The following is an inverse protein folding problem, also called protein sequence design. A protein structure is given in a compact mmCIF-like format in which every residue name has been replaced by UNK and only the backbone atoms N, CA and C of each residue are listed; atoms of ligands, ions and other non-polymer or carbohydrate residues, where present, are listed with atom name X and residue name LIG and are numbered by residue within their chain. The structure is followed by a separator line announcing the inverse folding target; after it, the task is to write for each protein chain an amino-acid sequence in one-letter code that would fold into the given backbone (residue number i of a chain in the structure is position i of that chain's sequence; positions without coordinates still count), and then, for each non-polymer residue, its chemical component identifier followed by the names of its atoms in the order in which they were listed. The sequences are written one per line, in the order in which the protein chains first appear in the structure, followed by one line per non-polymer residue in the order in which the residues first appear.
data_IF_144885567082
#
_entry.id   IF_144885567082
#
_cell.length_a   1.000
_cell.length_b   1.000
_cell.length_c   1.000
_cell.angle_alpha   90.00
_cell.angle_beta   90.00
_cell.angle_gamma   90.00
#
_symmetry.space_group_name_H-M   'P 1'
#
loop_
_entity.id
_entity.type
_entity.pdbx_description
1 polymer ?
#
# COMPACT_ATOMS: atom_id res chain seq x y z
N UNK A 1 19.34 -14.69 22.73
CA UNK A 1 18.54 -13.58 22.67
C UNK A 1 18.08 -12.49 21.07
N UNK A 2 16.92 -12.54 20.59
CA UNK A 2 16.76 -11.67 18.87
C UNK A 2 17.59 -10.93 18.97
N UNK A 3 17.84 -10.73 17.85
CA UNK A 3 18.44 -9.29 17.42
C UNK A 3 17.55 -7.98 17.37
N UNK A 4 17.85 -6.57 17.52
CA UNK A 4 17.00 -5.96 17.21
C UNK A 4 17.57 -5.36 15.99
N UNK A 5 15.94 -5.50 14.82
CA UNK A 5 16.26 -4.25 13.65
C UNK A 5 16.98 -3.07 14.33
N UNK A 6 18.09 -2.55 13.10
CA UNK A 6 18.43 -1.71 13.36
C UNK A 6 17.67 -0.23 12.76
N UNK A 7 17.46 1.26 12.49
CA UNK A 7 17.15 1.83 12.27
C UNK A 7 17.92 2.58 10.81
N UNK A 8 17.93 2.16 9.40
CA UNK A 8 18.72 2.74 8.45
C UNK A 8 18.08 4.42 8.17
N UNK A 9 16.94 4.96 8.11
CA UNK A 9 16.40 5.58 8.05
C UNK A 9 14.98 6.10 8.33
N UNK A 10 15.00 7.86 8.79
CA UNK A 10 13.43 8.07 8.45
C UNK A 10 13.61 8.98 7.56
N UNK A 11 12.42 8.97 6.62
CA UNK A 11 11.99 9.99 5.58
C UNK A 11 10.54 10.43 5.72
N UNK A 12 10.93 11.78 5.72
CA UNK A 12 10.05 12.67 5.92
C UNK A 12 9.04 12.36 4.37
N UNK A 13 7.86 13.15 4.79
CA UNK A 13 6.71 12.86 2.95
C UNK A 13 7.15 14.03 1.99
N UNK A 14 7.24 13.50 0.89
CA UNK A 14 7.83 14.45 -0.20
C UNK A 14 6.53 15.38 -0.70
N UNK A 15 7.18 16.33 -1.10
CA UNK A 15 6.07 17.89 -1.21
C UNK A 15 4.53 17.14 -2.24
N UNK A 16 3.79 17.45 -1.81
CA UNK A 16 2.05 16.74 -2.29
C UNK A 16 2.10 17.16 -3.73
N UNK A 17 1.07 16.31 -4.02
CA UNK A 17 1.11 16.69 -5.68
C UNK A 17 -0.23 15.89 -5.69
N UNK A 18 -1.62 16.04 -6.95
CA UNK A 18 -2.25 15.28 -7.21
C UNK A 18 -2.00 14.15 -8.17
N UNK A 19 -2.72 13.56 -8.29
CA UNK A 19 -3.33 12.06 -9.22
C UNK A 19 -4.35 12.42 -9.15
N UNK A 20 -4.65 12.04 -10.97
CA UNK A 20 -5.82 13.09 -11.15
C UNK A 20 -6.61 14.22 -10.36
N UNK A 21 -7.80 13.85 -9.89
CA UNK A 21 -8.17 14.98 -9.04
C UNK A 21 -8.88 15.03 -7.76
N UNK A 22 -8.57 13.61 -7.51
CA UNK A 22 -9.23 13.26 -6.43
C UNK A 22 -8.30 12.94 -4.99
N UNK A 23 -6.65 12.51 -5.56
CA UNK A 23 -5.98 12.13 -4.63
C UNK A 23 -5.09 12.66 -4.21
N UNK A 24 -5.23 13.56 -3.27
CA UNK A 24 -3.85 14.81 -3.14
C UNK A 24 -2.73 14.13 -2.36
N UNK A 25 -1.70 13.60 -2.56
CA UNK A 25 -1.01 12.80 -2.00
C UNK A 25 0.39 13.14 -2.07
N UNK A 26 1.37 12.77 -0.86
CA UNK A 26 2.50 12.59 -0.78
C UNK A 26 3.43 11.26 -0.91
N UNK A 27 4.30 10.87 -2.12
CA UNK A 27 5.07 10.23 -1.83
C UNK A 27 6.14 10.21 -0.71
N UNK A 28 6.31 8.61 -0.26
CA UNK A 28 6.88 8.24 0.66
C UNK A 28 8.30 7.94 0.47
N UNK A 29 8.69 6.86 -0.72
CA UNK A 29 9.29 6.19 -1.33
C UNK A 29 9.28 5.97 -2.58
N UNK A 30 10.24 5.68 -3.55
CA UNK A 30 9.27 4.78 -4.77
C UNK A 30 11.16 3.98 -5.19
N UNK A 31 10.72 3.34 -6.37
CA UNK A 31 11.67 2.71 -6.70
C UNK A 31 12.83 2.81 -7.61
N UNK A 32 12.48 4.61 -7.82
CA UNK A 32 13.46 5.74 -7.96
C UNK A 32 14.60 6.09 -6.98
N UNK A 33 14.57 5.82 -5.56
CA UNK A 33 15.10 5.71 -4.98
C UNK A 33 16.85 5.14 -4.73
N UNK A 34 17.86 5.65 -4.40
CA UNK A 34 18.59 4.74 -4.50
C UNK A 34 19.05 3.49 -3.32
N UNK A 35 18.19 3.78 -2.02
CA UNK A 35 17.48 3.31 -1.05
C UNK A 35 16.54 1.86 -1.65
N UNK A 36 16.64 1.58 -2.81
CA UNK A 36 15.44 0.54 -3.15
C UNK A 36 15.48 -0.87 -2.30
N UNK A 37 16.79 -0.83 -2.46
CA UNK A 37 17.64 -2.58 -1.76
C UNK A 37 16.81 -2.49 -0.44
N UNK A 38 16.19 -1.18 0.10
CA UNK A 38 15.91 -1.38 1.84
C UNK A 38 14.35 -1.79 1.84
N UNK A 39 14.05 -1.41 0.51
CA UNK A 39 12.61 -1.31 0.17
C UNK A 39 12.25 -2.20 -0.60
N UNK A 40 12.22 -3.04 -0.97
CA UNK A 40 12.32 -4.36 -1.50
C UNK A 40 11.00 -5.13 -0.71
N UNK A 41 10.49 -5.82 -1.22
CA UNK A 41 9.22 -5.99 -2.10
C UNK A 41 8.65 -4.58 -3.03
N UNK A 42 8.74 -3.33 -1.59
CA UNK A 42 7.66 -2.36 -1.92
C UNK A 42 8.73 -1.33 -2.88
N UNK A 43 7.51 -0.64 -3.64
CA UNK A 43 8.56 -0.13 -5.05
C UNK A 43 7.41 1.52 -4.81
N UNK A 44 6.57 1.69 -4.29
CA UNK A 44 5.70 2.97 -4.05
C UNK A 44 4.90 3.30 -2.76
N UNK A 45 4.97 4.20 -2.23
CA UNK A 45 4.04 4.47 -1.49
C UNK A 45 3.65 5.92 -1.21
N UNK A 46 2.29 6.05 -1.70
CA UNK A 46 1.57 7.52 -1.56
C UNK A 46 0.74 7.62 -0.43
N UNK A 47 0.56 8.31 0.33
CA UNK A 47 -0.23 8.28 1.49
C UNK A 47 -0.85 9.74 1.39
N UNK A 48 -2.07 9.65 0.86
CA UNK A 48 -3.32 10.85 0.72
C UNK A 48 -3.96 11.19 2.34
N UNK A 49 -3.01 11.86 3.14
CA UNK A 49 -3.21 12.53 4.14
C UNK A 49 -4.23 13.33 4.42
N UNK A 50 -4.98 13.11 5.82
CA UNK A 50 -6.73 13.41 6.15
C UNK A 50 -6.91 14.86 5.32
N UNK A 51 -7.91 14.63 4.35
CA UNK A 51 -8.33 15.86 3.86
C UNK A 51 -9.60 16.17 3.53
N UNK A 52 -10.53 16.99 4.03
CA UNK A 52 -11.84 17.41 3.61
C UNK A 52 -12.48 17.55 2.64
N UNK A 53 -12.92 16.98 2.06
CA UNK A 53 -13.44 17.03 0.81
C UNK A 53 -15.06 17.65 0.85
N UNK A 54 -15.63 18.88 0.34
CA UNK A 54 -17.26 19.68 0.19
C UNK A 54 -17.47 18.40 -0.75
N UNK A 55 -18.91 18.38 -0.71
CA UNK A 55 -19.69 17.70 -1.03
C UNK A 55 -19.86 17.98 -2.53
N UNK A 56 -20.05 17.42 -3.54
CA UNK A 56 -20.45 17.29 -4.84
C UNK A 56 -20.89 16.16 -5.88
N UNK A 57 -21.22 16.68 -7.05
CA UNK A 57 -21.47 14.77 -8.29
C UNK A 57 -20.84 15.05 -8.60
N UNK A 58 -19.71 15.64 -8.79
CA UNK A 58 -18.27 15.22 -9.88
C UNK A 58 -17.69 14.54 -9.36
N UNK A 59 -17.16 12.91 -10.16
CA UNK A 59 -16.52 12.07 -10.20
C UNK A 59 -15.01 12.84 -9.88
N UNK A 60 -14.64 12.69 -8.65
CA UNK A 60 -12.92 13.18 -8.29
C UNK A 60 -12.50 11.63 -8.40
N UNK A 61 -10.97 11.38 -8.83
CA UNK A 61 -10.32 10.55 -8.91
C UNK A 61 -9.14 10.74 -10.18
N UNK A 62 -8.81 9.63 -10.54
CA UNK A 62 -8.24 9.07 -11.90
C UNK A 62 -8.59 7.99 -12.72
N UNK A 63 -8.47 8.68 -14.10
CA UNK A 63 -9.08 8.01 -14.85
C UNK A 63 -8.46 7.02 -15.36
N UNK A 64 -8.64 6.45 -16.61
CA UNK A 64 -7.68 5.08 -17.37
C UNK A 64 -6.54 5.28 -17.18
N UNK A 65 -6.22 4.45 -16.37
CA UNK A 65 -4.76 4.18 -16.79
C UNK A 65 -4.38 2.93 -16.59
N UNK A 66 -3.05 2.55 -17.31
CA UNK A 66 -2.71 0.92 -17.39
C UNK A 66 -2.19 0.81 -16.06
N UNK A 67 -1.53 -0.49 -15.70
CA UNK A 67 0.11 -0.83 -14.65
C UNK A 67 0.39 -2.49 -15.29
N UNK A 68 1.64 -2.59 -15.25
CA UNK A 68 2.09 -3.67 -15.42
C UNK A 68 3.33 -4.06 -14.83
N UNK A 69 3.79 -5.49 -14.14
CA UNK A 69 4.99 -6.34 -13.75
C UNK A 69 4.27 -6.24 -12.19
N UNK A 70 3.55 -5.59 -11.40
CA UNK A 70 3.33 -5.30 -10.33
C UNK A 70 2.21 -5.20 -9.23
N UNK A 71 1.70 -5.34 -8.32
CA UNK A 71 0.66 -5.07 -7.72
C UNK A 71 0.34 -3.83 -6.96
N UNK A 72 -1.23 -3.47 -7.02
CA UNK A 72 -1.48 -1.99 -6.32
C UNK A 72 -2.11 -2.46 -4.92
N UNK A 73 -1.92 -2.00 -3.71
CA UNK A 73 -2.42 -1.99 -2.66
C UNK A 73 -3.30 -1.19 -1.69
N UNK A 74 -4.29 -0.97 -1.92
CA UNK A 74 -5.08 0.53 -1.40
C UNK A 74 -5.44 0.10 -0.09
N UNK A 75 -5.41 1.04 0.41
CA UNK A 75 -6.15 1.41 2.59
C UNK A 75 -7.25 2.28 1.88
N UNK A 76 -8.36 1.96 2.13
CA UNK A 76 -8.94 2.72 2.17
C UNK A 76 -9.08 3.29 4.06
N UNK A 77 -8.78 4.37 4.53
CA UNK A 77 -8.93 4.92 5.89
C UNK A 77 -9.66 5.80 6.20
N UNK A 78 -9.85 6.00 5.39
CA UNK A 78 -11.10 7.19 5.94
C UNK A 78 -12.13 7.78 4.59
N UNK A 79 -12.87 7.90 4.25
CA UNK A 79 -13.88 7.61 3.09
C UNK A 79 -13.96 6.35 2.74
N UNK A 80 -14.44 6.71 0.76
CA UNK A 80 -14.53 5.29 -0.04
C UNK A 80 -14.31 5.36 -1.08
N UNK A 81 -13.43 4.33 -1.98
CA UNK A 81 -13.25 4.32 -3.24
C UNK A 81 -13.70 3.50 -3.95
N UNK A 82 -14.41 3.74 -5.64
CA UNK A 82 -14.75 3.23 -6.35
C UNK A 82 -13.74 2.82 -7.45
N UNK A 83 -13.80 1.54 -7.91
CA UNK A 83 -12.81 1.17 -8.89
C UNK A 83 -13.23 -0.05 -10.12
N UNK A 84 -12.49 0.48 -11.22
CA UNK A 84 -13.17 -0.61 -12.53
C UNK A 84 -11.80 -0.70 -13.26
N UNK A 85 -12.02 -1.67 -13.44
CA UNK A 85 -10.69 -2.77 -14.88
C UNK A 85 -11.30 -3.25 -15.63
N UNK A 86 -10.48 -3.31 -17.01
CA UNK A 86 -10.63 -3.87 -18.09
C UNK A 86 -10.69 -5.41 -18.14
N UNK A 87 -10.95 -6.38 -17.23
CA UNK A 87 -11.00 -7.55 -16.92
C UNK A 87 -12.18 -7.41 -16.33
N UNK A 88 -13.22 -6.69 -16.41
CA UNK A 88 -14.44 -6.69 -15.83
C UNK A 88 -14.67 -6.63 -14.28
N UNK A 89 -13.53 -6.41 -13.73
CA UNK A 89 -13.86 -6.61 -12.29
C UNK A 89 -14.24 -5.29 -11.41
N UNK A 90 -13.75 -4.92 -10.69
CA UNK A 90 -14.15 -3.50 -9.90
C UNK A 90 -15.16 -3.48 -8.23
N UNK A 91 -15.38 -3.02 -7.85
CA UNK A 91 -15.82 -2.43 -6.31
C UNK A 91 -15.67 -1.16 -6.02
N UNK A 92 -15.95 -1.56 -4.41
CA UNK A 92 -16.28 -0.10 -3.57
C UNK A 92 -15.24 -0.72 -2.46
N UNK A 93 -14.02 0.11 -2.25
CA UNK A 93 -13.59 0.06 -0.73
C UNK A 93 -13.65 0.92 0.06
N UNK A 94 -14.42 0.48 0.84
CA UNK A 94 -14.81 1.04 2.17
C UNK A 94 -14.26 1.25 3.27
N UNK A 95 -14.16 2.19 4.15
CA UNK A 95 -13.45 2.48 5.02
C UNK A 95 -12.77 1.66 5.78
N UNK A 96 -11.95 0.98 5.98
CA UNK A 96 -11.03 -0.17 6.77
C UNK A 96 -11.08 -1.40 6.30
N UNK A 97 -11.15 -1.44 4.42
CA UNK A 97 -10.96 -1.87 3.55
C UNK A 97 -9.68 -1.25 2.97
N UNK A 98 -8.98 -2.97 1.99
CA UNK A 98 -8.11 -3.21 1.03
C UNK A 98 -8.57 -3.93 -0.19
N UNK A 99 -8.23 -2.85 -0.93
CA UNK A 99 -8.07 -3.60 -2.46
C UNK A 99 -6.69 -4.11 -2.46
N UNK A 100 -6.61 -5.09 -2.95
CA UNK A 100 -4.98 -6.00 -3.65
C UNK A 100 -5.77 -5.92 -5.12
N UNK A 101 -4.68 -5.75 -5.96
CA UNK A 101 -4.61 -5.94 -7.36
C UNK A 101 -3.06 -6.14 -8.12
N UNK A 102 -2.99 -7.31 -8.43
CA UNK A 102 -2.44 -8.10 -9.17
C UNK A 102 -2.60 -7.56 -10.51
N UNK A 103 -1.17 -6.71 -10.95
CA UNK A 103 -1.49 -6.04 -12.53
C UNK A 103 -1.17 -7.25 -13.39
N UNK A 104 0.14 -7.71 -13.18
CA UNK A 104 1.03 -8.93 -13.46
C UNK A 104 1.03 -8.30 -14.96
N UNK A 105 0.24 -9.45 -16.04
CA UNK A 105 0.43 -9.02 -17.24
C UNK A 105 0.31 -7.77 -17.98
N UNK A 106 -0.68 -6.81 -17.32
CA UNK A 106 -1.35 -5.65 -17.91
C UNK A 106 -2.52 -5.79 -17.33
N UNK A 107 -3.43 -4.43 -16.90
CA UNK A 107 -4.65 -4.16 -16.64
C UNK A 107 -4.31 -3.03 -16.74
N UNK A 108 -6.08 -2.26 -17.11
CA UNK A 108 -6.56 -0.61 -17.66
C UNK A 108 -7.48 -0.47 -16.38
N UNK A 109 -7.17 0.26 -16.16
CA UNK A 109 -8.16 0.22 -14.82
C UNK A 109 -8.32 2.08 -14.59
N UNK A 110 -9.78 2.06 -13.78
CA UNK A 110 -9.56 3.42 -13.14
C UNK A 110 -10.23 3.59 -11.39
N UNK A 111 -9.72 4.72 -10.80
CA UNK A 111 -10.08 4.70 -9.24
C UNK A 111 -10.86 5.86 -9.21
N UNK A 112 -11.73 6.34 -8.45
CA UNK A 112 -12.56 7.57 -8.14
C UNK A 112 -12.94 7.51 -6.52
N UNK A 113 -13.29 8.56 -6.30
CA UNK A 113 -14.07 8.85 -4.59
C UNK A 113 -15.39 7.92 -4.90
N UNK A 114 -15.80 7.07 -4.41
CA UNK A 114 -17.51 6.68 -4.56
C UNK A 114 -18.16 7.80 -4.73
N UNK A 115 -19.34 7.50 -5.48
CA UNK A 115 -20.30 8.17 -5.47
C UNK A 115 -21.41 8.58 -4.19
N UNK A 116 -21.34 7.72 -3.21
CA UNK A 116 -21.91 8.12 -2.25
C UNK A 116 -21.35 9.39 -1.33
N UNK A 117 -19.65 9.23 -0.85
CA UNK A 117 -18.70 9.65 -0.45
C UNK A 117 -18.62 11.05 -1.04
N UNK A 118 -18.52 10.99 -2.31
CA UNK A 118 -18.29 12.17 -3.13
C UNK A 118 -19.83 13.46 -2.79
N UNK A 119 -21.05 12.69 -2.77
CA UNK A 119 -22.30 13.35 -2.32
C UNK A 119 -22.29 13.88 -1.02
N UNK A 120 -21.70 13.08 -0.11
CA UNK A 120 -21.38 13.79 1.09
C UNK A 120 -20.53 14.57 1.41
N UNK A 121 -19.64 14.44 1.02
CA UNK A 121 -18.45 15.23 1.09
C UNK A 121 -17.36 14.81 2.44
N UNK A 122 -16.53 15.20 3.16
CA UNK A 122 -16.08 14.59 4.82
C UNK A 122 -14.53 14.25 4.52
N UNK A 123 -13.80 13.36 5.68
CA UNK A 123 -12.51 13.70 5.41
C UNK A 123 -12.34 11.91 4.52
N UNK A 124 -11.44 12.72 3.83
CA UNK A 124 -10.83 11.38 2.79
C UNK A 124 -9.09 11.11 3.38
N UNK A 125 -8.90 9.60 3.57
CA UNK A 125 -7.12 9.36 4.00
C UNK A 125 -7.23 8.24 3.41
N UNK A 126 -6.21 7.72 2.64
CA UNK A 126 -6.10 6.46 1.63
C UNK A 126 -4.07 6.14 2.23
N UNK A 127 -4.27 5.19 2.07
CA UNK A 127 -2.67 4.40 1.56
C UNK A 127 -2.92 3.60 0.04
N UNK A 128 -1.78 4.29 -1.33
CA UNK A 128 -1.69 3.48 -2.18
C UNK A 128 -0.41 2.95 -1.86
N UNK A 129 0.18 1.52 -1.91
CA UNK A 129 1.12 0.98 -2.14
C UNK A 129 1.53 0.17 -3.31
N UNK A 130 2.18 0.24 -3.97
CA UNK A 130 2.74 -0.80 -4.73
C UNK A 130 3.86 -1.80 -4.55
N UNK A 131 3.67 -3.40 -4.42
CA UNK A 131 4.22 -4.65 -4.42
C UNK A 131 4.75 -5.04 -5.79
N UNK A 132 6.11 -5.06 -5.94
CA UNK A 132 7.03 -5.44 -7.14
C UNK A 132 6.10 -6.90 -7.17
N UNK A 133 6.10 -7.40 -7.91
CA UNK A 133 6.52 -9.21 -8.42
C UNK A 133 7.91 -9.49 -8.97
N UNK A 134 8.22 -10.77 -8.26
CA UNK A 134 9.34 -11.59 -9.27
C UNK A 134 8.79 -11.37 -10.66
N UNK A 135 10.55 -11.54 -11.30
CA UNK A 135 10.42 -11.70 -12.94
C UNK A 135 9.49 -13.19 -13.40
N UNK A 136 9.36 -13.92 -12.50
CA UNK A 136 8.66 -15.20 -12.61
C UNK A 136 7.21 -15.17 -12.86
N UNK A 137 6.52 -13.92 -12.12
CA UNK A 137 5.39 -13.55 -11.86
C UNK A 137 4.79 -12.10 -12.54
N UNK A 138 5.37 -11.64 -13.02
CA UNK A 138 5.34 -10.66 -13.56
C UNK A 138 4.37 -10.49 -14.95
N UNK A 139 3.75 -11.84 -15.41
CA UNK A 139 3.09 -11.99 -16.45
C UNK A 139 2.08 -12.54 -16.35
N UNK A 140 1.44 -13.36 -14.60
CA UNK A 140 0.56 -13.46 -14.35
C UNK A 140 -0.51 -13.02 -14.80
N UNK A 141 -1.94 -13.90 -14.75
CA UNK A 141 -2.98 -13.05 -15.36
C UNK A 141 -3.27 -11.87 -14.27
N UNK A 142 -4.13 -10.87 -14.18
CA UNK A 142 -4.21 -9.56 -13.52
C UNK A 142 -5.64 -10.35 -12.84
N UNK A 143 -5.64 -10.19 -11.89
CA UNK A 143 -6.65 -10.16 -10.52
C UNK A 143 -6.84 -8.99 -9.64
N UNK A 144 -7.84 -9.29 -8.88
CA UNK A 144 -8.10 -8.69 -7.64
C UNK A 144 -8.67 -9.50 -6.14
N UNK A 145 -8.29 -9.13 -5.13
CA UNK A 145 -8.79 -9.48 -3.65
C UNK A 145 -9.06 -8.32 -3.21
N UNK A 146 -10.51 -8.02 -3.07
CA UNK A 146 -11.01 -7.21 -2.24
C UNK A 146 -11.59 -7.84 -0.86
N UNK A 147 -11.43 -6.84 0.68
CA UNK A 147 -11.30 -7.35 1.87
C UNK A 147 -12.02 -6.49 2.17
N UNK A 148 -13.08 -6.69 3.39
CA UNK A 148 -13.91 -5.72 4.11
C UNK A 148 -13.09 -5.72 5.23
N UNK A 149 -13.87 -4.42 6.01
CA UNK A 149 -12.79 -4.65 7.52
C UNK A 149 -13.06 -5.55 8.25
N UNK A 150 -14.20 -6.37 8.44
CA UNK A 150 -14.49 -7.61 8.85
C UNK A 150 -13.97 -9.00 8.64
N UNK A 151 -12.96 -8.85 7.44
CA UNK A 151 -12.42 -10.18 6.96
C UNK A 151 -11.53 -10.38 7.48
N UNK A 152 -10.94 -9.22 8.19
CA UNK A 152 -9.88 -9.34 9.02
C UNK A 152 -9.27 -9.57 10.09
N UNK A 153 -8.35 -10.97 10.46
CA UNK A 153 -8.33 -10.84 11.73
C UNK A 153 -7.51 -10.01 12.49
N UNK A 154 -8.45 -9.52 13.95
CA UNK A 154 -7.69 -8.40 14.57
C UNK A 154 -7.19 -9.46 15.86
N UNK A 155 -5.81 -8.86 16.57
CA UNK A 155 -4.95 -8.97 18.03
C UNK A 155 -4.86 -8.08 18.34
N UNK A 156 -5.41 -8.45 19.87
CA UNK A 156 -5.82 -7.85 20.97
C UNK A 156 -3.64 -7.64 21.77
N UNK A 157 -3.15 -6.92 21.81
CA UNK A 157 -1.95 -6.77 22.28
C UNK A 157 -2.66 -6.06 23.31
N UNK A 158 -0.83 -6.16 24.60
CA UNK A 158 -0.89 -5.21 25.32
C UNK A 158 -2.24 -4.46 26.11
N UNK A 159 -2.78 -5.61 27.27
CA UNK A 159 -4.06 -5.53 27.62
C UNK A 159 -5.33 -5.15 26.67
N UNK A 160 -5.32 -5.24 25.37
CA UNK A 160 -6.15 -4.36 24.62
C UNK A 160 -6.11 -3.27 24.35
N UNK A 161 -5.23 -2.63 24.50
CA UNK A 161 -4.39 -0.93 24.16
C UNK A 161 -3.76 -0.63 22.54
N UNK A 162 -3.35 -2.35 21.93
CA UNK A 162 -2.94 -2.17 20.42
C UNK A 162 -4.06 -3.28 20.05
N UNK A 163 -4.69 -2.93 19.03
CA UNK A 163 -5.31 -3.47 18.33
C UNK A 163 -4.57 -3.80 16.71
N UNK A 164 -3.95 -5.13 16.39
CA UNK A 164 -3.51 -5.44 14.99
C UNK A 164 -3.72 -6.01 14.16
N UNK A 165 -4.56 -5.39 13.07
CA UNK A 165 -5.65 -6.24 12.61
C UNK A 165 -4.00 -6.67 10.63
N UNK A 166 -4.31 -7.87 10.85
CA UNK A 166 -4.01 -8.67 10.11
C UNK A 166 -3.86 -8.80 8.26
N UNK A 167 -3.40 -8.19 7.33
CA UNK A 167 -4.03 -7.75 6.19
C UNK A 167 -3.05 -8.75 5.58
N UNK A 168 -1.81 -9.16 5.52
CA UNK A 168 -1.07 -10.00 4.53
C UNK A 168 -0.10 -10.54 5.49
N UNK A 169 -0.02 -12.19 5.45
CA UNK A 169 1.16 -12.83 6.07
C UNK A 169 0.62 -13.31 7.66
N UNK A 170 1.46 -13.64 8.41
CA UNK A 170 1.42 -13.99 9.76
C UNK A 170 1.57 -13.86 11.18
N UNK A 171 1.02 -13.45 11.90
CA UNK A 171 1.49 -12.88 13.50
C UNK A 171 0.90 -13.96 14.05
N UNK A 172 1.53 -14.61 15.50
CA UNK A 172 1.41 -15.15 16.62
C UNK A 172 -0.19 -16.36 16.19
N UNK A 173 0.37 -17.27 14.99
CA UNK A 173 -0.78 -18.27 14.79
C UNK A 173 -2.27 -17.66 13.64
N UNK A 174 -2.24 -15.96 13.65
CA UNK A 174 -3.43 -16.02 12.93
C UNK A 174 -2.91 -15.01 11.65
N UNK A 175 -3.51 -15.78 10.14
CA UNK A 175 -2.89 -15.37 8.82
C UNK A 175 -3.68 -13.99 8.69
N UNK A 176 -3.43 -13.69 7.60
CA UNK A 176 -4.20 -12.65 6.60
C UNK A 176 -4.73 -13.57 5.70
N UNK A 177 -5.73 -12.81 5.21
CA UNK A 177 -6.20 -12.97 3.97
C UNK A 177 -5.68 -12.97 2.61
N UNK A 178 -5.35 -11.58 2.80
CA UNK A 178 -4.41 -11.43 1.16
C UNK A 178 -3.45 -12.46 0.72
N UNK A 179 -3.61 -13.52 -0.57
CA UNK A 179 -2.50 -14.11 -0.92
C UNK A 179 -1.45 -13.21 -1.85
N UNK A 180 -0.26 -13.19 -1.23
CA UNK A 180 0.86 -12.71 -1.79
C UNK A 180 1.69 -13.68 -2.89
N UNK A 181 2.58 -12.97 -3.71
CA UNK A 181 3.66 -13.66 -4.40
C UNK A 181 5.05 -13.84 -3.93
N UNK A 182 5.36 -12.90 -3.20
CA UNK A 182 6.25 -12.80 -2.10
C UNK A 182 6.33 -12.65 -0.79
N UNK A 183 6.94 -13.57 -0.18
CA UNK A 183 6.50 -13.66 1.62
C UNK A 183 6.41 -12.57 2.17
N UNK A 184 5.73 -12.16 2.94
CA UNK A 184 5.52 -10.78 3.28
C UNK A 184 4.32 -10.61 4.58
N UNK A 185 4.68 -9.45 5.50
CA UNK A 185 3.65 -9.37 6.23
C UNK A 185 3.45 -7.95 5.97
N UNK A 186 1.90 -7.81 6.32
CA UNK A 186 1.26 -6.17 6.19
C UNK A 186 0.59 -6.04 7.44
N UNK A 187 0.57 -5.39 8.06
CA UNK A 187 -0.36 -5.27 9.12
C UNK A 187 -0.51 -3.91 9.66
N UNK A 188 -2.22 -3.31 9.84
CA UNK A 188 -2.50 -2.20 10.54
C UNK A 188 -2.50 -2.01 11.66
N UNK A 189 -2.04 -1.56 12.67
CA UNK A 189 -1.74 -1.21 14.17
C UNK A 189 -2.71 -0.12 14.30
N UNK A 190 -3.47 -0.11 15.60
CA UNK A 190 -4.23 0.88 16.31
C UNK A 190 -3.97 0.72 17.49
N UNK A 191 -3.01 1.76 18.00
CA UNK A 191 -2.64 1.68 19.57
C UNK A 191 -3.18 3.15 20.52
N UNK A 192 -3.64 2.55 21.61
CA UNK A 192 -4.29 3.52 22.37
C UNK A 192 -3.55 4.26 23.61
N UNK A 193 -3.36 5.45 23.62
CA UNK A 193 -2.62 6.44 24.71
C UNK A 193 -0.99 6.34 24.39
N UNK A 194 -0.31 6.28 25.34
CA UNK A 194 1.05 5.71 25.57
C UNK A 194 1.09 4.61 26.18
N UNK A 195 2.44 4.04 25.59
CA UNK A 195 2.24 2.59 25.70
C UNK A 195 4.07 2.02 24.82
N UNK A 196 3.93 0.81 24.53
CA UNK A 196 4.88 -0.20 23.78
C UNK A 196 4.22 -0.91 23.13
N UNK A 197 4.93 -1.07 21.39
CA UNK A 197 4.55 -1.60 20.55
C UNK A 197 5.81 -2.99 20.23
N UNK A 198 5.79 -4.00 20.43
CA UNK A 198 6.64 -5.13 19.92
C UNK A 198 6.55 -5.38 18.99
N UNK A 199 6.87 -5.58 17.86
CA UNK A 199 7.37 -6.12 16.67
C UNK A 199 8.15 -7.68 16.47
N UNK A 200 7.98 -8.43 16.12
CA UNK A 200 9.46 -9.60 15.45
C UNK A 200 8.72 -9.96 13.95
N UNK A 201 9.48 -10.02 13.28
CA UNK A 201 9.86 -10.60 11.85
C UNK A 201 10.64 -11.95 11.82
N UNK A 202 11.14 -12.34 10.42
CA UNK A 202 11.99 -13.27 10.16
C UNK A 202 13.24 -12.08 9.93
N UNK A 203 14.34 -12.89 10.14
CA UNK A 203 16.01 -11.77 9.40
C UNK A 203 15.82 -11.80 8.26
N UNK A 204 16.76 -11.27 7.69
CA UNK A 204 16.97 -11.12 6.44
C UNK A 204 15.92 -10.08 5.63
N UNK A 205 14.69 -9.73 6.04
CA UNK A 205 13.50 -9.00 5.64
C UNK A 205 13.77 -8.00 5.58
N UNK A 206 13.08 -6.97 4.35
CA UNK A 206 12.93 -5.43 4.51
C UNK A 206 11.86 -5.19 5.29
N UNK A 207 11.95 -4.11 6.29
CA UNK A 207 10.59 -3.85 7.18
C UNK A 207 10.64 -1.72 7.24
N UNK A 208 9.77 -1.63 7.10
CA UNK A 208 9.23 0.07 6.68
C UNK A 208 7.93 0.02 8.10
N UNK A 209 7.84 0.93 8.62
CA UNK A 209 7.31 1.51 9.38
C UNK A 209 6.37 2.74 9.16
N UNK A 210 5.08 2.83 8.85
CA UNK A 210 4.45 4.35 8.60
C UNK A 210 3.60 4.50 9.23
N UNK A 211 3.95 5.92 10.10
CA UNK A 211 3.27 6.65 11.04
C UNK A 211 2.09 7.31 10.38
N UNK A 212 1.09 6.86 10.37
CA UNK A 212 -0.22 7.42 9.65
C UNK A 212 -0.67 8.60 10.88
N UNK A 213 -0.57 8.17 12.31
CA UNK A 213 -1.46 9.29 13.14
C UNK A 213 -0.21 8.91 14.39
N UNK A 214 -0.50 9.93 15.01
CA UNK A 214 0.56 10.30 16.36
C UNK A 214 1.92 9.79 16.50
N UNK A 215 2.57 10.50 17.37
CA UNK A 215 4.87 9.95 17.09
C UNK A 215 4.94 8.89 18.06
N UNK A 216 6.01 8.03 17.46
CA UNK A 216 6.50 7.10 18.15
C UNK A 216 8.29 7.57 18.22
N UNK A 217 8.92 6.17 19.61
CA UNK A 217 10.35 7.04 19.30
C UNK A 217 11.26 5.49 19.13
N UNK A 218 12.11 5.15 18.55
CA UNK A 218 12.64 4.19 18.72
C UNK A 218 14.79 4.50 19.08
N UNK A 219 14.63 4.14 20.35
CA UNK A 219 15.59 4.76 21.24
C UNK A 219 15.46 6.22 21.55
N UNK A 220 16.64 6.73 20.87
CA UNK A 220 16.90 8.17 20.65
C UNK A 220 16.01 8.79 19.53
N UNK A 221 15.83 8.60 18.51
CA UNK A 221 15.18 8.76 17.70
C UNK A 221 13.45 8.52 17.56
N UNK A 222 12.90 10.32 17.26
CA UNK A 222 11.30 10.39 17.14
C UNK A 222 10.54 9.94 15.31
N UNK A 223 9.81 9.30 15.08
CA UNK A 223 9.19 8.75 14.03
C UNK A 223 7.89 9.75 14.04
N UNK A 224 7.66 10.68 13.45
CA UNK A 224 6.90 12.05 13.47
C UNK A 224 5.41 11.02 12.74
N UNK A 225 4.45 12.06 13.01
CA UNK A 225 2.81 11.46 11.94
C UNK A 225 3.51 11.93 10.71
N UNK A 226 2.52 11.30 9.74
CA UNK A 226 2.88 11.75 8.63
C UNK A 226 4.90 10.93 8.04
N UNK A 227 5.56 10.37 8.68
CA UNK A 227 6.68 9.73 8.69
C UNK A 227 7.01 8.25 7.91
N UNK A 228 8.09 8.06 7.96
CA UNK A 228 8.08 6.58 7.05
C UNK A 228 9.62 6.46 7.66
N UNK A 229 9.50 4.98 8.80
CA UNK A 229 11.09 4.55 9.46
C UNK A 229 11.42 3.44 8.83
N UNK A 230 12.36 3.26 7.55
CA UNK A 230 13.23 2.35 7.43
C UNK A 230 14.16 1.39 7.77
N UNK A 231 14.22 0.05 8.18
CA UNK A 231 15.25 -0.68 8.66
C UNK A 231 16.29 -1.60 8.18
N UNK A 232 17.40 -1.87 8.66
CA UNK A 232 17.92 -2.78 8.23
C UNK A 232 17.30 -4.29 7.71
N UNK A 233 18.00 -4.97 7.45
CA UNK A 233 17.70 -6.13 6.92
C UNK A 233 17.74 -7.21 8.46
N UNK A 234 19.15 -7.02 8.69
CA UNK A 234 19.85 -7.28 9.88
C UNK A 234 18.86 -7.33 11.21
N UNK A 235 18.28 -8.56 12.14
CA UNK A 235 18.23 -8.31 13.06
C UNK A 235 16.60 -8.38 13.01
N UNK A 236 15.53 -9.33 14.15
CA UNK A 236 14.38 -9.40 14.11
C UNK A 236 13.10 -8.64 14.65
N UNK A 237 13.89 -8.20 15.78
CA UNK A 237 12.42 -7.23 16.84
C UNK A 237 13.12 -5.67 16.59
N UNK A 238 11.68 -5.13 16.44
CA UNK A 238 11.52 -3.53 16.45
C UNK A 238 10.62 -3.58 18.08
N UNK A 239 11.09 -1.98 18.62
CA UNK A 239 10.31 -1.79 19.60
C UNK A 239 10.07 -0.28 19.71
N UNK A 240 9.12 -0.15 19.56
CA UNK A 240 8.31 1.31 19.43
C UNK A 240 7.77 1.81 21.05
N UNK A 241 8.14 2.66 21.38
CA UNK A 241 7.74 3.79 22.16
C UNK A 241 6.16 5.02 21.53
N UNK A 242 5.30 4.05 22.00
CA UNK A 242 4.18 5.22 21.60
C UNK A 242 3.53 6.19 22.56
N UNK A 243 4.06 7.77 22.15
CA UNK A 243 3.51 8.51 23.33
C UNK A 243 1.81 8.85 23.54
N UNK A 244 1.33 8.63 22.24
CA UNK A 244 -0.16 8.85 22.32
C UNK A 244 -0.93 7.94 21.49
N UNK A 245 -2.26 8.37 21.50
CA UNK A 245 -3.39 7.62 20.00
C UNK A 245 -2.26 7.37 18.72
N UNK A 246 -2.05 6.20 18.74
CA UNK A 246 -1.27 5.79 17.34
C UNK A 246 -2.01 4.92 15.89
N UNK A 247 -1.67 5.20 14.68
CA UNK A 247 -2.15 4.55 13.92
C UNK A 247 -0.63 4.45 12.83
N UNK A 248 -0.54 3.10 12.58
CA UNK A 248 0.82 2.66 11.51
C UNK A 248 0.35 1.93 11.01
N UNK A 249 0.71 2.12 9.73
CA UNK A 249 0.93 0.67 8.53
C UNK A 249 2.37 -0.09 8.62
N UNK A 250 2.34 -0.93 9.16
CA UNK A 250 3.74 -2.15 9.43
C UNK A 250 4.21 -2.62 7.79
N UNK A 251 4.83 -2.68 7.28
CA UNK A 251 5.52 -3.43 5.79
C UNK A 251 6.96 -4.41 6.12
N UNK A 252 6.66 -5.31 6.22
CA UNK A 252 7.49 -6.54 6.21
C UNK A 252 7.58 -7.13 4.90
N UNK A 253 8.97 -7.81 4.30
CA UNK A 253 8.61 -8.35 3.36
C UNK A 253 9.94 -9.11 3.04
N UNK A 254 10.30 -10.12 2.20
CA UNK A 254 11.61 -10.46 1.37
C UNK A 254 11.81 -10.00 0.81
N UNK A 255 13.05 -9.67 0.61
CA UNK A 255 13.80 -8.73 -0.45
C UNK A 255 13.59 -9.53 -2.40
N UNK A 256 13.07 -9.03 -3.23
CA UNK A 256 13.04 -10.06 -4.17
C UNK A 256 14.59 -10.01 -5.03
N UNK A 257 15.42 -9.19 -4.28
CA UNK A 257 16.93 -8.64 -5.34
C UNK A 257 17.20 -9.04 -6.60
N UNK A 258 15.95 -8.79 -7.55
CA UNK A 258 16.20 -8.42 -9.12
C UNK A 258 16.11 -7.05 -9.65
N UNK A 259 16.92 -7.41 -10.43
CA UNK A 259 16.47 -6.25 -11.19
C UNK A 259 15.10 -5.23 -11.65
N UNK A 260 15.29 -3.76 -11.40
CA UNK A 260 14.27 -3.14 -11.67
C UNK A 260 14.02 -2.28 -12.55
N UNK A 261 13.75 -2.04 -13.85
CA UNK A 261 13.24 -1.41 -15.11
C UNK A 261 12.05 -0.14 -14.93
N UNK A 262 12.03 0.64 -14.42
CA UNK A 262 10.37 0.80 -14.24
C UNK A 262 10.10 2.79 -15.41
N UNK A 263 9.45 3.06 -15.56
CA UNK A 263 8.81 3.95 -16.83
C UNK A 263 7.19 3.89 -16.56
N UNK A 264 7.16 4.86 -16.13
CA UNK A 264 5.81 5.33 -15.78
C UNK A 264 4.84 4.65 -14.76
N UNK A 265 4.04 3.72 -15.62
CA UNK A 265 2.80 2.80 -14.59
C UNK A 265 3.66 1.18 -14.89
N UNK A 266 4.85 0.88 -15.62
CA UNK A 266 5.38 -0.54 -15.66
C UNK A 266 6.33 -0.17 -15.03
N UNK A 267 6.28 -1.23 -14.32
CA UNK A 267 7.64 -2.04 -13.78
C UNK A 267 8.12 -3.65 -13.96
N UNK A 268 9.15 -3.72 -14.82
CA UNK A 268 9.94 -4.97 -15.40
C UNK A 268 11.28 -5.19 -15.22
N UNK A 269 11.83 -6.00 -15.35
CA UNK A 269 13.14 -6.10 -15.08
C UNK A 269 14.15 -5.90 -15.94
N UNK A 270 13.78 -5.70 -17.47
CA UNK A 270 14.53 -5.53 -17.99
C UNK A 270 14.26 -4.09 -19.29
N UNK A 271 15.13 -3.15 -19.59
CA UNK A 271 14.52 -1.81 -21.10
C UNK A 271 13.85 -2.92 -21.73
N UNK A 272 14.25 -3.71 -22.40
CA UNK A 272 13.25 -4.21 -23.36
C UNK A 272 11.94 -4.75 -22.94
N UNK A 273 11.78 -5.45 -21.91
CA UNK A 273 10.66 -5.38 -21.47
C UNK A 273 9.51 -4.57 -20.98
N UNK A 274 10.33 -2.98 -20.95
CA UNK A 274 9.59 -1.88 -20.85
C UNK A 274 8.93 -1.18 -21.95
N UNK A 275 9.92 -1.16 -22.98
CA UNK A 275 9.52 -1.43 -24.59
C UNK A 275 8.47 -2.11 -24.85
N UNK A 276 8.33 -3.57 -24.95
CA UNK A 276 7.46 -4.31 -25.09
C UNK A 276 5.97 -3.87 -24.50
N UNK A 277 5.91 -3.29 -22.97
CA UNK A 277 4.97 -3.08 -21.90
C UNK A 277 4.16 -1.38 -22.92
N UNK A 278 5.00 -0.82 -22.92
CA UNK A 278 4.69 0.33 -24.04
C UNK A 278 3.61 0.23 -25.51
N UNK A 279 4.37 -0.67 -25.84
CA UNK A 279 4.30 -1.43 -27.20
C UNK A 279 2.56 -2.17 -27.27
N UNK A 280 2.43 -3.11 -25.94
CA UNK A 280 1.56 -3.69 -26.04
C UNK A 280 0.08 -3.11 -25.28
N UNK A 281 0.24 -1.93 -24.46
CA UNK A 281 -0.47 -0.82 -24.11
C UNK A 281 -1.35 0.06 -25.35
N UNK A 282 -0.38 0.24 -26.13
CA UNK A 282 -0.69 0.95 -27.10
C UNK A 282 -1.48 0.21 -28.29
N UNK A 283 -0.95 -0.88 -28.90
CA UNK A 283 -1.86 -1.86 -29.31
C UNK A 283 -3.01 -2.21 -28.77
N UNK A 284 -3.39 -1.71 -27.67
CA UNK A 284 -4.81 -1.95 -26.69
C UNK A 284 -4.66 -3.79 -26.17
N UNK A 285 -3.59 -4.12 -25.46
CA UNK A 285 -3.99 -6.07 -25.68
C UNK A 285 -3.51 -5.51 -23.89
N UNK A 286 -3.56 -4.81 -23.07
CA UNK A 286 -3.75 -4.51 -21.40
C UNK A 286 -5.57 -4.34 -21.71
N UNK A 287 -5.93 -5.00 -22.31
CA UNK A 287 -7.50 -4.44 -21.92
C UNK A 287 -8.24 -3.03 -21.82
N UNK A 288 -9.53 -2.68 -22.21
CA UNK A 288 -9.94 -1.43 -21.87
C UNK A 288 -10.86 -1.38 -21.46
N UNK A 289 -11.44 -0.24 -20.52
CA UNK A 289 -12.65 -0.24 -19.77
C UNK A 289 -14.00 0.28 -21.23
N UNK A 290 -14.91 -0.53 -21.18
CA UNK A 290 -16.10 -0.63 -21.82
C UNK A 290 -17.05 0.49 -21.37
N UNK A 291 -17.70 1.23 -21.56
CA UNK A 291 -18.92 1.83 -20.93
C UNK A 291 -19.91 0.88 -21.00
N UNK A 292 -20.26 0.62 -19.62
CA UNK A 292 -21.52 -0.09 -19.51
C UNK A 292 -22.85 0.43 -20.28
N UNK A 293 -23.17 -0.02 -21.18
CA UNK A 293 -24.51 0.00 -21.89
C UNK A 293 -25.42 0.36 -20.76
N UNK A 294 -25.88 1.78 -21.24
CA UNK A 294 -27.00 2.06 -20.09
C UNK A 294 -27.57 1.02 -20.04
N UNK A 295 -28.75 -0.05 -18.87
CA UNK A 295 -29.90 -0.50 -18.92
C UNK A 295 -30.74 0.40 -18.48
N UNK A 296 -30.93 1.09 -19.26
CA UNK A 296 -32.32 1.47 -19.61
C UNK A 296 -33.72 0.85 -18.23
#
# INVERSE_FOLDING_TARGET
MAESKKLYKIYSPREKHWVGDGFYVSTMFSMHDNENHYLSPFILLDHAAPMEFAPTDKKLGVGEHPHRGFETVTFAIQGKIDHRDSGGGGGTISSGGVQWMTAGSGVVHEEFHSKDFSQKGGVFEMVQLWVNLPAKDKMTTPRYQSMNKEDFPSLKLNEGKTELKIIAGEYHGKSGPALTHTPMNIFEVFHKSEGRLDLNFNEQTNTIIVQLKGNSKLADKTIKEGEIAVFERDGEQIQLNLDSDSHLLVLNGEPIDEPVAAYGPFVMNTRDEIRQAIDDFNAGKMGRLVEEAIKN
#
